data_IF_382908575906
#
_entry.id   IF_382908575906
#
_cell.length_a   1.000
_cell.length_b   1.000
_cell.length_c   1.000
_cell.angle_alpha   90.00
_cell.angle_beta   90.00
_cell.angle_gamma   90.00
#
_symmetry.space_group_name_H-M   'P 1'
#
loop_
_entity.id
_entity.type
_entity.pdbx_description
1 polymer ?
#
# COMPACT_ATOMS: atom_id res chain seq x y z
N UNK A 1 1.91 -8.90 -1.39
CA UNK A 1 2.04 -8.37 0.70
C UNK A 1 0.65 -7.67 0.83
N UNK A 2 0.42 -8.67 1.95
CA UNK A 2 -0.86 -8.84 2.80
C UNK A 2 -0.74 -7.45 3.42
N UNK A 3 -1.56 -6.67 4.57
CA UNK A 3 -1.70 -5.78 5.24
C UNK A 3 -3.08 -5.34 5.72
N UNK A 4 -4.12 -6.07 5.26
CA UNK A 4 -5.41 -6.44 5.90
C UNK A 4 -5.70 -5.66 7.01
N UNK A 5 -6.70 -4.81 7.35
CA UNK A 5 -7.14 -4.85 9.09
C UNK A 5 -6.59 -3.61 9.67
N UNK A 6 -5.44 -2.58 8.94
CA UNK A 6 -4.53 -1.90 9.49
C UNK A 6 -4.80 -1.10 10.31
N UNK A 7 -6.37 -0.33 10.58
CA UNK A 7 -6.55 0.14 11.51
C UNK A 7 -6.66 -0.42 12.92
N UNK A 8 -6.92 0.83 13.95
CA UNK A 8 -7.22 0.73 15.68
C UNK A 8 -8.22 -0.97 15.57
N UNK A 9 -7.79 -1.70 16.51
CA UNK A 9 -8.52 -2.99 16.93
C UNK A 9 -8.78 -4.07 15.50
N UNK A 10 -7.89 -3.67 14.71
CA UNK A 10 -8.41 -4.44 13.37
C UNK A 10 -9.42 -4.04 12.87
N UNK A 11 -9.74 -2.97 12.67
CA UNK A 11 -10.60 -2.60 11.31
C UNK A 11 -10.53 -1.86 10.45
N UNK A 12 -10.71 -1.42 9.58
CA UNK A 12 -10.72 -0.61 8.37
C UNK A 12 -10.39 1.01 8.83
N UNK A 13 -9.75 1.60 8.31
CA UNK A 13 -9.79 3.11 8.83
C UNK A 13 -10.87 3.39 8.97
N UNK A 14 -11.12 4.06 10.16
CA UNK A 14 -12.42 5.13 10.13
C UNK A 14 -13.43 4.64 9.78
N UNK A 15 -13.50 2.75 10.11
CA UNK A 15 -14.59 2.18 10.10
C UNK A 15 -15.27 1.82 8.57
N UNK A 16 -13.97 2.36 7.04
CA UNK A 16 -14.51 1.98 5.90
C UNK A 16 -13.59 1.83 5.38
N UNK A 17 -13.94 0.59 4.40
CA UNK A 17 -13.06 -0.39 3.95
C UNK A 17 -12.17 0.06 2.88
N UNK A 18 -12.62 1.08 1.92
CA UNK A 18 -12.06 1.56 1.05
C UNK A 18 -10.67 2.45 1.65
N UNK A 19 -10.41 2.61 2.84
CA UNK A 19 -9.35 3.45 3.03
C UNK A 19 -8.68 2.20 3.99
N UNK A 20 -8.96 1.21 3.75
CA UNK A 20 -8.06 -0.08 4.74
C UNK A 20 -6.88 -0.62 3.07
N UNK A 21 -5.28 -0.59 3.52
CA UNK A 21 -4.24 -0.72 2.67
C UNK A 21 -4.39 -2.67 2.80
N UNK A 22 -4.67 -3.16 1.40
CA UNK A 22 -4.50 -5.01 1.36
C UNK A 22 -3.00 -4.82 0.83
N UNK A 23 -2.72 -4.38 -0.21
CA UNK A 23 -1.48 -5.43 -0.49
C UNK A 23 -0.82 -4.30 -1.62
N UNK A 24 0.87 -4.46 -1.53
CA UNK A 24 1.69 -3.33 -2.45
C UNK A 24 2.45 -4.35 -3.12
N UNK A 25 2.51 -3.97 -4.18
CA UNK A 25 3.46 -4.88 -5.18
C UNK A 25 4.32 -4.12 -6.23
N UNK A 26 5.44 -4.58 -6.42
CA UNK A 26 6.62 -4.04 -7.37
C UNK A 26 7.63 -5.54 -8.24
N UNK A 27 7.01 -5.45 -9.66
CA UNK A 27 7.97 -6.55 -10.40
C UNK A 27 8.18 -6.33 -11.96
N UNK A 28 9.10 -6.53 -12.49
CA UNK A 28 9.61 -6.43 -14.07
C UNK A 28 7.71 -6.92 -14.41
N UNK A 29 7.71 -6.16 -15.65
CA UNK A 29 6.41 -6.02 -16.57
C UNK A 29 7.00 -6.90 -17.70
N UNK A 30 6.06 -8.06 -17.92
CA UNK A 30 6.29 -9.84 -18.35
C UNK A 30 6.48 -8.95 -19.96
N UNK A 31 5.70 -8.32 -20.64
CA UNK A 31 5.94 -8.14 -21.91
C UNK A 31 6.63 -6.98 -22.35
N UNK A 32 7.16 -6.12 -21.64
CA UNK A 32 8.02 -4.55 -21.69
C UNK A 32 9.32 -4.55 -20.93
N UNK A 33 10.34 -5.31 -21.45
CA UNK A 33 11.43 -4.89 -20.43
C UNK A 33 12.01 -3.07 -20.33
N UNK A 34 12.66 -3.06 -19.22
CA UNK A 34 12.62 -1.41 -18.83
C UNK A 34 11.58 -1.02 -18.54
N UNK A 35 10.85 -1.99 -17.85
CA UNK A 35 9.45 -1.60 -16.98
C UNK A 35 9.39 -1.98 -15.77
N UNK A 36 8.57 -1.33 -14.85
CA UNK A 36 8.36 -1.90 -13.72
C UNK A 36 6.51 -1.88 -13.48
N UNK A 37 6.12 -3.33 -12.86
CA UNK A 37 4.16 -3.35 -12.31
C UNK A 37 4.54 -2.63 -10.90
N UNK A 38 3.69 -1.73 -10.68
CA UNK A 38 3.49 -0.98 -9.56
C UNK A 38 2.11 -1.47 -9.16
N UNK A 39 1.53 -2.09 -8.10
CA UNK A 39 0.59 -2.12 -7.47
C UNK A 39 0.12 -1.93 -6.00
N UNK A 40 -1.03 -1.49 -5.88
CA UNK A 40 -1.67 -0.51 -4.43
C UNK A 40 -3.39 -1.36 -4.13
N UNK A 41 -3.55 -2.36 -3.54
CA UNK A 41 -4.70 -2.87 -3.41
C UNK A 41 -5.37 -2.26 -1.88
N UNK A 42 -6.68 -2.19 -2.05
CA UNK A 42 -7.59 -1.50 -1.17
C UNK A 42 -8.89 -1.94 -1.09
N UNK A 43 -9.76 -2.27 -0.40
CA UNK A 43 -10.80 -2.49 0.21
C UNK A 43 -11.22 -3.76 0.25
N UNK A 44 -10.75 -4.79 1.78
CA UNK A 44 -10.83 -6.07 1.49
C UNK A 44 -12.50 -6.61 1.48
N UNK A 45 -12.34 -7.67 1.13
CA UNK A 45 -13.73 -8.47 0.83
C UNK A 45 -14.71 -7.39 -0.48
N UNK A 46 -14.13 -6.76 -1.15
CA UNK A 46 -14.61 -6.26 -2.07
C UNK A 46 -15.71 -6.99 -2.92
N UNK A 47 -16.80 -6.23 -3.37
CA UNK A 47 -17.54 -5.26 -3.10
C UNK A 47 -18.40 -5.17 -2.15
N UNK A 48 -18.39 -6.50 -1.41
CA UNK A 48 -19.18 -6.34 0.23
C UNK A 48 -18.98 -5.02 1.00
N UNK A 49 -18.60 -4.68 1.22
CA UNK A 49 -17.99 -3.67 2.08
C UNK A 49 -18.25 -2.50 1.62
N UNK A 50 -17.40 -1.93 0.39
CA UNK A 50 -18.13 -1.04 -0.41
C UNK A 50 -18.03 -1.18 -1.99
N UNK A 51 -18.13 -0.85 -2.97
CA UNK A 51 -18.63 -0.67 -4.04
C UNK A 51 -18.13 0.02 -5.20
N UNK A 52 -17.00 1.21 -4.35
CA UNK A 52 -16.47 2.24 -5.10
C UNK A 52 -15.17 2.65 -4.37
N UNK A 53 -14.28 3.24 -4.74
CA UNK A 53 -13.08 3.76 -4.16
C UNK A 53 -13.56 5.38 -3.72
N UNK A 54 -12.93 5.98 -2.43
CA UNK A 54 -13.22 6.61 -1.91
C UNK A 54 -12.77 8.24 -2.66
N UNK A 55 -14.01 8.98 -2.56
CA UNK A 55 -14.14 10.82 -3.42
C UNK A 55 -12.72 11.28 -2.82
N UNK A 56 -13.07 11.43 -1.94
CA UNK A 56 -12.14 12.33 -0.80
C UNK A 56 -10.72 11.69 -0.69
N UNK A 57 -10.41 10.69 -0.74
CA UNK A 57 -9.18 9.69 -0.59
C UNK A 57 -8.38 10.06 -1.47
N UNK A 58 -7.03 10.21 -1.21
CA UNK A 58 -5.70 9.99 -2.18
C UNK A 58 -4.89 8.65 -1.52
N UNK A 59 -4.87 7.80 -2.53
CA UNK A 59 -4.36 6.91 -2.80
C UNK A 59 -2.71 6.65 -3.05
N UNK A 60 -1.60 6.11 -2.64
CA UNK A 60 -0.05 6.53 -3.70
C UNK A 60 0.81 5.56 -3.16
N UNK A 61 1.57 5.29 -4.38
CA UNK A 61 2.47 4.57 -4.24
C UNK A 61 3.90 5.72 -3.92
N UNK A 62 4.88 5.85 -2.99
CA UNK A 62 5.91 6.44 -2.61
C UNK A 62 7.26 5.96 -3.32
N UNK A 63 8.25 6.25 -3.76
CA UNK A 63 9.49 5.78 -3.89
C UNK A 63 10.43 6.88 -3.58
N UNK A 64 11.41 5.70 -3.11
CA UNK A 64 13.04 6.21 -2.60
C UNK A 64 14.00 6.13 -3.27
N UNK A 65 14.70 6.59 -4.07
CA UNK A 65 15.51 6.69 -5.09
C UNK A 65 17.58 6.78 -4.99
N UNK A 66 17.13 7.90 -3.48
CA UNK A 66 18.56 7.77 -2.93
C UNK A 66 18.87 7.40 -1.44
N UNK A 67 18.08 6.64 -0.77
CA UNK A 67 18.35 5.54 0.13
C UNK A 67 18.01 6.75 1.61
N UNK A 68 17.21 7.86 0.92
CA UNK A 68 17.30 9.00 2.75
C UNK A 68 15.82 8.39 3.22
N UNK A 69 15.08 7.10 3.33
CA UNK A 69 13.94 6.76 3.18
C UNK A 69 12.52 7.90 3.13
N UNK A 70 12.58 8.98 2.30
CA UNK A 70 11.95 9.81 1.88
C UNK A 70 11.23 9.50 0.63
N UNK A 71 10.38 10.22 0.38
CA UNK A 71 9.71 10.05 -1.07
C UNK A 71 10.51 10.86 -1.98
N UNK A 72 11.15 10.52 -3.49
CA UNK A 72 12.06 11.44 -4.14
C UNK A 72 10.79 11.58 -5.37
N UNK A 73 9.84 9.97 -5.30
CA UNK A 73 8.66 10.45 -6.49
C UNK A 73 7.29 9.27 -6.06
N UNK A 74 6.50 10.41 -6.18
CA UNK A 74 5.11 9.55 -5.78
C UNK A 74 4.26 9.29 -7.09
N UNK A 75 3.19 8.44 -6.73
CA UNK A 75 2.11 8.70 -8.01
C UNK A 75 0.88 8.34 -7.13
N UNK A 76 0.26 9.55 -7.02
CA UNK A 76 -0.64 9.79 -6.23
C UNK A 76 -2.14 9.13 -7.09
N UNK A 77 -3.57 8.94 -6.78
CA UNK A 77 -4.30 8.52 -7.59
C UNK A 77 -5.47 9.01 -6.45
N UNK A 78 -6.26 9.77 -7.13
CA UNK A 78 -7.59 10.23 -6.62
C UNK A 78 -9.09 10.01 -7.46
N UNK A 79 -10.05 9.60 -6.94
CA UNK A 79 -10.98 9.29 -7.83
C UNK A 79 -12.58 9.83 -7.68
N UNK A 80 -13.50 9.99 -8.82
CA UNK A 80 -14.27 10.85 -9.15
C UNK A 80 -15.20 10.43 -7.91
N UNK A 81 -16.26 11.21 -7.48
CA UNK A 81 -17.69 11.11 -7.01
C UNK A 81 -18.07 9.94 -7.66
N UNK A 82 -18.50 8.81 -7.26
CA UNK A 82 -19.43 7.44 -8.02
C UNK A 82 -20.57 8.50 -8.85
N UNK A 83 -21.06 7.72 -9.76
CA UNK A 83 -22.62 8.54 -10.42
C UNK A 83 -23.09 6.96 -11.12
N UNK A 84 -24.00 6.91 -10.28
CA UNK A 84 -24.86 5.23 -11.65
C UNK A 84 -23.71 4.37 -11.57
N UNK A 85 -22.64 4.08 -10.65
CA UNK A 85 -22.32 3.09 -10.59
C UNK A 85 -20.46 2.84 -11.57
N UNK A 86 -20.76 4.53 -12.09
CA UNK A 86 -19.13 5.13 -13.04
C UNK A 86 -18.86 5.81 -11.88
N UNK A 87 -17.10 5.37 -11.78
CA UNK A 87 -15.92 6.20 -11.05
C UNK A 87 -14.90 6.17 -12.35
N UNK A 88 -14.22 7.82 -11.65
CA UNK A 88 -12.56 7.80 -13.03
C UNK A 88 -11.97 8.01 -11.89
N UNK A 89 -10.72 7.63 -12.05
CA UNK A 89 -9.13 7.66 -11.75
C UNK A 89 -8.59 9.07 -12.35
N UNK A 90 -8.05 9.86 -11.66
CA UNK A 90 -6.57 10.35 -11.76
C UNK A 90 -5.43 10.22 -11.51
N UNK A 91 -4.44 10.34 -12.02
CA UNK A 91 -3.24 9.49 -11.70
C UNK A 91 -2.41 11.03 -11.37
N UNK A 92 -1.64 11.75 -10.53
CA UNK A 92 -0.54 12.35 -10.79
C UNK A 92 0.86 11.70 -10.30
N UNK A 93 1.67 12.40 -11.29
CA UNK A 93 3.44 12.03 -10.68
C UNK A 93 3.93 13.05 -9.93
N UNK A 94 4.64 13.60 -9.24
CA UNK A 94 5.38 14.59 -7.91
C UNK A 94 6.91 14.07 -8.03
N UNK A 95 7.64 14.89 -8.09
CA UNK A 95 9.24 14.44 -7.71
C UNK A 95 9.78 14.98 -7.03
N UNK A 96 10.78 14.88 -6.39
CA UNK A 96 11.78 16.08 -5.16
C UNK A 96 10.89 16.46 -3.98
N UNK A 97 11.26 17.21 -3.64
CA UNK A 97 10.08 17.79 -2.75
C UNK A 97 8.81 18.17 -2.93
N UNK A 98 8.05 18.07 -3.66
CA UNK A 98 6.84 18.08 -4.39
C UNK A 98 6.61 16.84 -3.79
N UNK A 99 7.50 15.29 -4.30
CA UNK A 99 6.92 13.93 -3.95
C UNK A 99 7.23 14.25 -2.40
N UNK A 100 6.75 14.76 -1.26
CA UNK A 100 7.43 14.88 0.03
C UNK A 100 5.75 14.95 0.75
N UNK A 101 5.09 16.21 -0.30
CA UNK A 101 4.11 16.60 0.48
C UNK A 101 2.94 15.69 -0.24
N UNK A 102 1.91 15.02 0.89
CA UNK A 102 0.70 13.79 0.20
C UNK A 102 -0.13 14.35 -0.44
N UNK A 103 -0.36 16.10 -0.84
CA UNK A 103 -1.25 15.86 -1.94
C UNK A 103 -1.38 15.79 -2.75
N UNK A 104 -1.99 15.25 -3.92
CA UNK A 104 -1.72 14.86 -5.04
C UNK A 104 -1.18 16.11 -6.43
N UNK A 105 0.34 16.00 -6.50
CA UNK A 105 0.45 17.61 -7.62
C UNK A 105 1.92 17.30 -8.43
N UNK A 106 2.34 17.92 -9.29
CA UNK A 106 3.17 17.56 -10.46
C UNK A 106 2.95 17.30 -11.57
N UNK A 107 3.09 16.73 -12.39
CA UNK A 107 2.33 16.17 -13.62
C UNK A 107 1.31 15.17 -13.89
N UNK A 108 0.12 15.68 -14.87
CA UNK A 108 -0.62 14.61 -14.85
C UNK A 108 -0.76 13.76 -15.75
N UNK A 109 -0.26 11.93 -15.23
CA UNK A 109 0.19 11.03 -16.38
C UNK A 109 -2.09 10.73 -16.91
N UNK A 110 -2.61 10.79 -16.13
CA UNK A 110 -3.88 10.35 -16.77
C UNK A 110 -4.90 10.79 -16.18
N UNK A 111 -5.77 11.53 -16.45
CA UNK A 111 -7.13 12.48 -16.17
C UNK A 111 -8.47 11.80 -16.70
N UNK A 112 -9.19 11.54 -15.64
CA UNK A 112 -10.41 11.05 -15.73
C UNK A 112 -10.47 9.25 -16.69
N UNK A 113 -9.83 8.54 -16.27
CA UNK A 113 -9.46 7.09 -16.76
C UNK A 113 -11.04 5.74 -16.05
N UNK A 114 -11.46 5.36 -16.86
CA UNK A 114 -13.03 4.74 -16.26
C UNK A 114 -12.06 4.05 -15.11
N UNK A 115 -12.92 3.05 -13.95
CA UNK A 115 -12.57 2.75 -12.85
C UNK A 115 -13.68 1.43 -13.71
N UNK A 116 -13.06 -0.41 -13.77
CA UNK A 116 -13.81 -1.17 -13.72
C UNK A 116 -14.29 -1.83 -13.00
N UNK A 117 -15.34 -2.33 -12.34
CA UNK A 117 -15.79 -3.00 -11.54
C UNK A 117 -16.57 -4.55 -12.15
N UNK A 118 -16.26 -4.59 -13.71
CA UNK A 118 -16.44 -5.60 -13.92
C UNK A 118 -15.47 -6.46 -14.47
N UNK A 119 -15.55 -8.05 -14.90
CA UNK A 119 -14.20 -9.10 -14.60
C UNK A 119 -13.22 -8.66 -15.64
N UNK A 120 -13.69 -8.05 -17.09
CA UNK A 120 -12.53 -7.94 -17.98
C UNK A 120 -11.76 -6.31 -17.54
N UNK A 121 -10.91 -6.09 -17.55
CA UNK A 121 -9.93 -5.08 -17.12
C UNK A 121 -10.05 -3.97 -18.46
N UNK A 122 -9.94 -3.00 -18.28
CA UNK A 122 -9.70 -1.61 -18.95
C UNK A 122 -8.89 -1.06 -19.02
N UNK A 123 -7.62 -1.46 -19.57
CA UNK A 123 -6.40 -0.40 -19.27
C UNK A 123 -6.03 0.47 -20.19
N UNK A 124 -5.61 1.43 -19.12
CA UNK A 124 -5.31 2.83 -20.16
C UNK A 124 -3.60 3.02 -20.65
N UNK A 125 -3.22 3.34 -21.53
CA UNK A 125 -2.05 3.32 -21.98
C UNK A 125 -1.89 5.13 -22.53
N UNK A 126 -1.18 5.46 -22.17
CA UNK A 126 -0.18 7.49 -22.02
C UNK A 126 0.70 7.62 -22.26
N UNK A 127 1.94 8.08 -22.79
CA UNK A 127 3.47 8.51 -22.39
C UNK A 127 4.25 7.49 -22.30
N UNK A 128 3.71 5.92 -22.39
CA UNK A 128 4.76 4.85 -22.02
C UNK A 128 4.47 4.30 -20.91
N UNK A 129 3.01 4.93 -19.97
CA UNK A 129 2.21 4.54 -18.60
C UNK A 129 1.13 3.31 -19.44
N UNK A 130 1.16 2.39 -18.50
CA UNK A 130 -0.71 1.56 -18.55
C UNK A 130 -0.80 1.65 -17.34
N UNK A 131 -2.19 2.00 -17.20
CA UNK A 131 -3.03 2.29 -15.98
C UNK A 131 -4.32 1.02 -15.95
N UNK A 132 -4.39 0.55 -14.77
CA UNK A 132 -5.46 -0.23 -14.28
C UNK A 132 -6.19 0.36 -12.81
N UNK A 133 -7.63 0.50 -12.62
CA UNK A 133 -8.10 0.47 -11.31
C UNK A 133 -9.33 -0.03 -11.53
N UNK A 134 -9.66 -1.11 -10.37
CA UNK A 134 -11.18 -1.69 -10.24
C UNK A 134 -11.34 -2.37 -9.77
N UNK A 135 -12.25 -3.72 -9.73
CA UNK A 135 -12.37 -4.88 -8.72
C UNK A 135 -11.32 -5.89 -9.01
N UNK A 136 -10.48 -6.55 -8.55
CA UNK A 136 -9.90 -7.78 -8.83
C UNK A 136 -9.68 -8.61 -7.70
N UNK A 137 -9.62 -9.80 -8.31
CA UNK A 137 -9.46 -11.47 -6.96
C UNK A 137 -8.87 -10.71 -6.17
N UNK A 138 -8.48 -10.81 -4.73
CA UNK A 138 -7.87 -10.88 -3.76
C UNK A 138 -6.49 -11.88 -3.92
N UNK A 139 -5.49 -11.43 -4.16
CA UNK A 139 -4.22 -11.91 -4.08
C UNK A 139 -3.93 -12.68 -2.67
N UNK A 140 -4.43 -12.42 -1.87
CA UNK A 140 -3.99 -12.86 -0.37
C UNK A 140 -5.17 -14.15 0.29
N UNK A 141 -3.80 -14.55 0.75
CA UNK A 141 -4.87 -16.51 0.95
C UNK A 141 -4.01 -17.27 2.17
N UNK A 142 -5.08 -17.30 3.31
CA UNK A 142 -4.83 -17.69 4.46
C UNK A 142 -5.89 -18.46 4.98
N UNK A 143 -5.19 -19.83 6.08
CA UNK A 143 -5.89 -20.68 6.83
C UNK A 143 -5.98 -20.22 8.13
N UNK A 144 -6.94 -18.77 8.14
CA UNK A 144 -6.94 -18.68 9.52
C UNK A 144 -7.57 -19.30 10.66
N UNK A 145 -8.28 -20.40 10.65
CA UNK A 145 -8.72 -21.47 11.33
C UNK A 145 -7.11 -22.20 11.94
N UNK A 146 -6.32 -22.84 10.84
CA UNK A 146 -5.07 -23.32 11.34
C UNK A 146 -4.70 -21.93 12.28
N UNK A 147 -4.04 -20.80 12.05
CA UNK A 147 -3.63 -19.70 12.30
C UNK A 147 -4.08 -19.80 14.11
N UNK A 148 -5.70 -19.74 14.59
CA UNK A 148 -5.78 -19.27 15.28
C UNK A 148 -5.96 -20.76 16.40
N UNK A 149 -5.29 -21.83 15.51
CA UNK A 149 -5.44 -23.31 16.21
C UNK A 149 -4.04 -23.90 16.15
N UNK A 150 -3.22 -22.94 16.81
CA UNK A 150 -1.83 -23.36 16.77
C UNK A 150 -0.96 -23.98 16.28
N UNK A 151 -1.17 -23.31 14.60
CA UNK A 151 -1.00 -23.18 13.48
C UNK A 151 -1.15 -24.75 12.87
N UNK A 152 -2.21 -25.67 13.12
CA UNK A 152 -2.88 -26.60 12.88
C UNK A 152 -3.45 -26.68 11.44
N UNK A 153 -2.91 -26.57 9.99
CA UNK A 153 -3.42 -26.24 8.79
C UNK A 153 -4.75 -27.21 8.65
N UNK A 154 -5.64 -26.37 8.45
CA UNK A 154 -6.85 -27.69 7.58
C UNK A 154 -7.06 -27.46 6.39
N UNK A 155 -6.10 -26.38 5.44
CA UNK A 155 -6.24 -26.39 4.32
C UNK A 155 -7.36 -25.63 3.68
N UNK A 156 -7.95 -24.98 4.73
CA UNK A 156 -8.91 -23.87 3.78
C UNK A 156 -8.72 -22.74 3.77
N UNK A 157 -8.62 -22.17 2.65
CA UNK A 157 -8.33 -20.48 2.47
C UNK A 157 -9.46 -19.86 2.89
N UNK A 158 -9.44 -19.11 4.00
CA UNK A 158 -10.66 -17.90 4.27
C UNK A 158 -10.89 -16.79 3.49
N UNK A 159 -9.60 -16.63 2.51
CA UNK A 159 -9.60 -15.70 1.93
C UNK A 159 -10.34 -15.80 0.33
N UNK A 160 -10.71 -17.50 0.04
CA UNK A 160 -11.22 -17.40 -1.15
C UNK A 160 -12.28 -17.51 -2.15
N UNK A 161 -12.01 -16.91 -3.16
CA UNK A 161 -13.00 -15.68 -3.73
C UNK A 161 -13.55 -14.44 -3.17
N UNK A 162 -12.65 -14.05 -2.25
CA UNK A 162 -12.57 -12.14 -1.89
C UNK A 162 -11.65 -12.13 -2.86
N UNK A 163 -12.21 -10.45 -2.94
CA UNK A 163 -11.91 -9.52 -4.25
C UNK A 163 -11.58 -8.66 -2.91
N UNK A 164 -10.20 -7.57 -3.81
CA UNK A 164 -10.43 -5.82 -3.67
C UNK A 164 -10.39 -4.88 -4.76
N UNK A 165 -10.08 -4.07 -3.95
CA UNK A 165 -9.88 -2.87 -5.55
C UNK A 165 -8.48 -2.75 -5.42
N UNK A 166 -7.81 -2.74 -7.03
CA UNK A 166 -6.40 -3.09 -7.39
C UNK A 166 -6.38 -1.77 -7.93
N UNK A 167 -5.21 -0.66 -7.82
CA UNK A 167 -4.66 0.09 -8.42
C UNK A 167 -3.40 -0.30 -9.48
N UNK A 168 -3.25 -0.63 -10.53
CA UNK A 168 -1.79 -1.07 -11.56
C UNK A 168 -1.33 0.15 -12.44
N UNK A 169 -0.07 0.43 -12.06
CA UNK A 169 0.66 1.37 -12.55
C UNK A 169 1.60 0.53 -13.48
N UNK A 170 1.96 0.65 -14.70
CA UNK A 170 3.17 -0.02 -15.46
C UNK A 170 3.96 1.51 -15.93
N UNK A 171 5.07 1.62 -14.99
CA UNK A 171 6.04 3.03 -15.16
C UNK A 171 6.86 2.33 -16.04
N UNK A 172 7.39 3.18 -16.83
CA UNK A 172 9.11 3.29 -17.52
C UNK A 172 10.50 3.58 -15.94
N UNK A 173 11.44 2.32 -16.08
CA UNK A 173 12.40 2.46 -15.35
C UNK A 173 13.07 3.84 -15.36
N UNK A 174 13.61 4.51 -16.14
CA UNK A 174 13.72 5.57 -16.39
C UNK A 174 12.70 6.60 -15.29
N UNK A 175 11.59 6.56 -15.22
CA UNK A 175 10.85 7.29 -14.54
C UNK A 175 11.04 6.96 -12.67
N UNK A 176 11.67 6.08 -12.25
CA UNK A 176 12.17 5.82 -10.89
C UNK A 176 13.48 5.71 -10.35
N UNK A 177 14.12 6.38 -11.01
CA UNK A 177 15.27 6.78 -10.31
C UNK A 177 16.65 6.01 -11.20
N UNK A 178 17.50 6.42 -11.49
CA UNK A 178 18.90 5.84 -12.13
C UNK A 178 19.09 4.36 -11.25
N UNK A 179 19.26 4.80 -9.74
CA UNK A 179 20.29 3.10 -9.39
C UNK A 179 18.66 2.13 -9.69
N UNK A 180 19.70 0.71 -9.68
CA UNK A 180 18.00 -0.08 -10.16
C UNK A 180 17.26 -0.79 -8.42
N UNK A 181 17.84 0.01 -7.38
CA UNK A 181 17.23 -0.53 -6.01
C UNK A 181 16.50 0.79 -5.84
N UNK A 182 15.45 0.33 -5.50
CA UNK A 182 14.28 1.61 -4.96
C UNK A 182 13.69 0.66 -3.68
N UNK A 183 13.00 1.71 -2.97
CA UNK A 183 12.38 1.62 -1.88
C UNK A 183 11.19 2.09 -2.06
N UNK A 184 9.81 1.42 -1.59
CA UNK A 184 8.48 1.56 -1.96
C UNK A 184 7.60 1.43 -0.83
N UNK A 185 6.47 2.15 -0.59
CA UNK A 185 5.61 2.27 0.40
C UNK A 185 4.37 3.02 -0.29
N UNK A 186 3.12 2.02 0.33
CA UNK A 186 1.59 2.42 0.07
C UNK A 186 1.45 3.65 0.91
N UNK A 187 0.44 4.65 0.66
CA UNK A 187 -0.26 5.47 1.56
C UNK A 187 -1.55 5.57 1.51
N UNK A 188 -2.61 5.62 2.29
CA UNK A 188 -3.82 5.90 2.06
C UNK A 188 -4.03 7.51 2.98
N UNK A 189 -4.48 8.50 2.37
CA UNK A 189 -4.76 9.70 3.12
C UNK A 189 -6.26 9.84 2.61
N UNK A 190 -7.03 10.64 3.74
CA UNK A 190 -8.70 10.57 4.07
C UNK A 190 -8.41 12.14 3.83
N UNK A 191 -9.24 13.63 3.36
CA UNK A 191 -9.24 14.87 3.24
C UNK A 191 -10.38 14.95 4.14
N UNK A 192 -10.24 15.30 5.63
CA UNK A 192 -11.15 15.84 6.69
C UNK A 192 -11.02 17.35 7.24
N UNK A 193 -11.81 18.10 7.29
CA UNK A 193 -11.77 19.32 7.05
C UNK A 193 -10.68 20.16 6.41
N UNK A 194 -11.00 19.92 5.37
CA UNK A 194 -10.11 20.49 4.26
C UNK A 194 -8.13 20.62 4.46
N UNK A 195 -8.27 19.24 5.64
CA UNK A 195 -6.51 18.91 5.33
C UNK A 195 -6.35 17.14 5.28
N UNK A 196 -5.77 16.90 4.43
CA UNK A 196 -5.71 15.53 3.67
C UNK A 196 -4.89 14.63 5.61
N UNK A 197 -5.10 13.64 5.94
CA UNK A 197 -4.91 13.24 6.64
C UNK A 197 -4.52 11.72 6.60
N UNK A 198 -3.34 11.26 6.85
CA UNK A 198 -2.75 9.97 6.44
C UNK A 198 -3.54 8.78 7.43
N UNK A 199 -4.19 8.00 6.91
CA UNK A 199 -5.05 7.14 7.67
C UNK A 199 -4.44 5.87 7.32
N UNK A 200 -3.87 5.10 6.59
CA UNK A 200 -3.09 4.10 6.60
C UNK A 200 -1.68 4.17 5.90
N UNK A 201 -0.79 3.38 5.95
CA UNK A 201 0.14 3.26 4.98
C UNK A 201 1.14 1.72 5.16
N UNK A 202 2.30 1.26 4.47
CA UNK A 202 2.73 0.50 4.57
C UNK A 202 3.58 -0.06 3.66
N UNK A 203 4.45 -1.19 3.87
CA UNK A 203 5.05 -1.91 2.73
C UNK A 203 5.46 -3.51 3.06
N UNK A 204 5.67 -4.08 3.96
CA UNK A 204 5.64 -5.19 4.67
C UNK A 204 4.46 -5.72 5.15
N UNK A 205 4.28 -7.06 4.86
CA UNK A 205 2.95 -7.60 5.43
C UNK A 205 3.04 -7.59 6.87
N UNK A 206 1.50 -7.03 7.17
CA UNK A 206 0.86 -7.54 8.75
C UNK A 206 2.25 -6.87 9.91
N UNK A 207 2.93 -6.03 9.53
CA UNK A 207 3.51 -5.41 10.44
C UNK A 207 3.06 -4.66 11.87
N UNK A 208 1.91 -3.43 10.90
CA UNK A 208 0.89 -2.46 11.97
C UNK A 208 0.19 -3.51 12.45
N UNK A 209 -0.41 -4.89 12.24
CA UNK A 209 -0.96 -5.51 13.12
C UNK A 209 -0.56 -6.57 13.92
N UNK A 210 0.61 -6.81 13.74
CA UNK A 210 1.49 -7.48 14.73
C UNK A 210 2.42 -7.10 15.72
N UNK A 211 3.05 -5.70 15.53
CA UNK A 211 4.14 -5.04 15.95
C UNK A 211 3.35 -3.94 16.95
N UNK A 212 2.56 -3.22 16.31
CA UNK A 212 1.97 -1.93 16.22
C UNK A 212 1.24 -1.91 17.58
N UNK A 213 1.16 -1.92 19.04
CA UNK A 213 0.21 -1.43 20.00
C UNK A 213 -1.24 -0.45 19.38
N UNK A 214 -1.93 -0.84 19.62
CA UNK A 214 -3.34 0.08 19.68
C UNK A 214 -3.30 1.65 19.48
N UNK A 215 -3.20 2.13 20.54
CA UNK A 215 -2.42 3.49 20.73
C UNK A 215 -1.50 4.07 19.81
N UNK A 216 -0.25 2.99 19.15
CA UNK A 216 0.72 3.39 18.19
C UNK A 216 0.13 3.62 16.55
N UNK A 217 -0.85 2.97 16.57
CA UNK A 217 -1.32 2.95 14.92
C UNK A 217 -1.82 3.89 14.71
N UNK A 218 -2.28 5.15 14.89
CA UNK A 218 -2.45 6.51 14.20
C UNK A 218 -1.29 7.02 14.16
N UNK A 219 -0.11 7.27 14.96
CA UNK A 219 1.30 7.70 14.98
C UNK A 219 1.73 6.74 13.65
N UNK A 220 1.56 5.82 13.90
CA UNK A 220 2.29 4.63 12.95
C UNK A 220 1.95 4.92 11.46
N UNK A 221 0.40 5.50 11.23
CA UNK A 221 0.13 5.93 10.50
C UNK A 221 0.33 7.44 9.44
N UNK A 222 0.43 8.25 9.83
CA UNK A 222 0.76 9.50 10.24
C UNK A 222 1.95 10.01 9.61
N UNK A 223 2.90 8.99 10.58
CA UNK A 223 4.83 9.12 10.02
C UNK A 223 5.11 8.70 9.43
N UNK A 224 6.36 8.85 8.93
CA UNK A 224 6.96 8.93 8.06
C UNK A 224 8.22 7.71 8.01
N UNK A 225 8.40 6.79 6.77
CA UNK A 225 9.65 6.17 6.96
C UNK A 225 10.72 6.00 7.45
N UNK A 226 11.38 7.15 7.20
CA UNK A 226 12.81 7.80 7.62
C UNK A 226 12.62 7.69 9.15
N UNK A 227 11.35 7.90 10.17
CA UNK A 227 11.55 7.87 11.66
C UNK A 227 11.49 6.75 12.19
N UNK A 228 11.21 5.51 11.01
CA UNK A 228 10.69 4.15 11.77
C UNK A 228 11.68 3.70 12.73
N UNK A 229 12.74 3.71 11.96
CA UNK A 229 13.59 2.95 13.43
C UNK A 229 13.77 3.64 14.27
N UNK A 230 14.02 5.43 14.04
CA UNK A 230 14.28 5.87 16.05
C UNK A 230 13.44 5.66 16.92
N UNK A 231 11.54 5.33 16.11
CA UNK A 231 10.39 5.29 16.63
C UNK A 231 10.02 4.11 17.48
N UNK A 232 10.54 3.08 16.29
CA UNK A 232 9.78 1.89 16.61
C UNK A 232 10.67 0.97 16.55
N UNK A 233 11.85 0.94 16.78
CA UNK A 233 12.85 -0.34 17.47
C UNK A 233 13.14 -0.59 18.47
N UNK A 234 12.63 0.26 19.58
CA UNK A 234 12.66 -0.33 21.19
C UNK A 234 11.19 -1.14 21.29
N UNK A 235 9.93 -0.44 20.78
CA UNK A 235 8.86 -1.31 20.73
C UNK A 235 8.58 -2.40 20.66
N UNK A 236 8.87 -2.59 19.33
CA UNK A 236 9.35 -3.71 18.34
C UNK A 236 10.40 -5.04 18.67
N UNK A 237 11.03 -4.49 19.14
CA UNK A 237 11.95 -5.00 20.00
C UNK A 237 11.38 -6.26 21.54
N UNK A 238 10.74 -4.75 22.04
CA UNK A 238 10.49 -5.74 23.06
C UNK A 238 8.44 -6.88 22.61
N UNK A 239 7.91 -6.65 21.60
CA UNK A 239 7.53 -7.20 21.24
C UNK A 239 8.15 -9.05 20.48
N UNK A 240 8.92 -8.89 19.71
CA UNK A 240 9.81 -9.93 19.41
C UNK A 240 10.90 -10.67 20.89
N UNK A 241 11.16 -10.11 21.98
CA UNK A 241 11.61 -10.62 23.23
C UNK A 241 10.06 -11.41 23.77
N UNK A 242 8.98 -10.59 23.75
CA UNK A 242 8.15 -11.70 24.06
C UNK A 242 7.63 -12.66 23.76
N UNK A 243 7.48 -12.99 22.20
CA UNK A 243 6.42 -13.61 21.71
C UNK A 243 7.72 -14.18 20.81
N UNK A 244 8.52 -14.80 20.79
CA UNK A 244 9.49 -15.29 20.12
C UNK A 244 10.95 -15.75 20.77
N UNK A 245 11.45 -15.33 22.54
CA UNK A 245 12.14 -15.20 22.97
C UNK A 245 13.75 -14.84 22.53
N UNK A 246 13.52 -14.06 21.84
CA UNK A 246 14.55 -13.08 21.01
C UNK A 246 15.66 -12.43 21.90
N UNK A 247 16.85 -12.23 22.06
CA UNK A 247 17.62 -11.59 22.58
C UNK A 247 17.58 -10.15 22.07
N UNK A 248 17.84 -8.90 22.92
CA UNK A 248 17.95 -7.55 21.92
C UNK A 248 18.86 -7.57 20.95
N UNK A 249 19.95 -8.33 20.97
CA UNK A 249 20.57 -7.89 19.62
C UNK A 249 19.91 -8.84 18.58
N UNK A 250 19.68 -10.04 18.65
CA UNK A 250 18.69 -10.75 17.44
C UNK A 250 17.81 -10.10 16.84
N UNK A 251 16.82 -9.09 18.11
CA UNK A 251 15.47 -8.59 17.74
C UNK A 251 15.81 -6.93 17.16
N UNK A 252 17.09 -6.83 17.34
CA UNK A 252 17.63 -5.63 16.54
C UNK A 252 18.24 -5.87 15.22
N UNK A 253 19.10 -6.98 15.12
CA UNK A 253 18.99 -7.85 13.71
C UNK A 253 17.97 -7.87 12.61
N UNK A 254 17.02 -8.67 13.55
CA UNK A 254 15.94 -9.20 12.77
C UNK A 254 15.06 -7.93 11.75
N UNK A 255 15.05 -6.81 13.48
CA UNK A 255 13.99 -5.52 12.93
C UNK A 255 14.53 -4.82 11.55
N UNK A 256 16.17 -4.95 11.27
CA UNK A 256 16.81 -4.59 10.09
C UNK A 256 16.32 -4.68 8.47
N UNK A 257 15.34 -5.95 8.59
CA UNK A 257 14.68 -6.52 7.40
C UNK A 257 13.49 -5.71 7.28
N UNK A 258 12.73 -4.82 8.38
CA UNK A 258 11.50 -4.72 7.99
C UNK A 258 11.36 -3.56 8.45
N UNK A 259 12.56 -2.51 8.89
CA UNK A 259 12.56 -1.01 9.42
C UNK A 259 13.62 -0.44 8.67
N UNK A 260 13.43 0.68 8.24
CA UNK A 260 12.09 1.46 8.06
C UNK A 260 11.27 0.40 7.31
N UNK A 261 9.48 0.98 7.40
CA UNK A 261 8.66 -0.05 6.77
C UNK A 261 8.64 0.03 4.87
N UNK A 262 9.88 0.08 4.59
CA UNK A 262 10.23 0.40 3.02
C UNK A 262 10.15 -1.01 2.31
N UNK A 263 9.84 -1.68 1.12
CA UNK A 263 9.89 -2.86 0.04
C UNK A 263 10.93 -2.07 -0.38
N UNK A 264 11.89 -2.75 -0.47
CA UNK A 264 13.12 -2.99 -1.41
C UNK A 264 12.76 -3.91 -2.54
N UNK A 265 12.87 -2.88 -3.93
CA UNK A 265 12.84 -3.43 -4.75
C UNK A 265 13.90 -3.38 -6.17
N UNK A 266 14.60 -4.35 -6.53
CA UNK A 266 16.10 -4.30 -7.41
C UNK A 266 15.24 -4.77 -9.03
N UNK A 267 15.77 -3.88 -9.90
CA UNK A 267 15.19 -3.47 -11.40
C UNK A 267 15.97 -4.43 -11.95
N UNK A 268 17.64 -5.05 -11.80
CA UNK A 268 18.71 -4.95 -12.36
C UNK A 268 18.21 -6.82 -13.10
#
# INVERSE_FOLDING_TARGET
MSHHLSGPNLRSPHDDARLDMTDLFAFPAADAPGRTVLILNVNPYAPTRAAEFHPDAVYRINIDNDGDHRADVAYSFTFSPAAEGAQTVTVHRSTGTAARNHEPAGDVLFSSVAVTFGAAPDVAEANGYKLFAGLRSDPFFADLEGIVNDFTWTGKDAMANANVFGIALEVPDAELGPDPTIGLWGRVSLRQDGQLLSVDRGAHPSLTAYFNAEEAKDAYNAGEPADDWDTYREPWTAVLQHTGDYTTAAATETLKLVLPDILHYDRS
#
